data_IF_536561419873
#
_entry.id   IF_536561419873
#
_cell.length_a   1.000
_cell.length_b   1.000
_cell.length_c   1.000
_cell.angle_alpha   90.00
_cell.angle_beta   90.00
_cell.angle_gamma   90.00
#
_symmetry.space_group_name_H-M   'P 1'
#
loop_
_entity.id
_entity.type
_entity.pdbx_description
1 polymer ?
#
# COMPACT_ATOMS: atom_id res chain seq x y z
N UNK A 1 -28.26 -14.50 70.27
CA UNK A 1 -27.46 -13.15 69.64
C UNK A 1 -26.69 -13.11 68.71
N UNK A 2 -25.88 -12.73 69.80
CA UNK A 2 -24.31 -12.09 69.61
C UNK A 2 -23.62 -13.01 68.00
N UNK A 3 -24.10 -14.24 68.62
CA UNK A 3 -23.12 -15.54 67.61
C UNK A 3 -24.40 -15.10 66.13
N UNK A 4 -25.19 -15.05 66.04
CA UNK A 4 -25.77 -14.59 64.66
C UNK A 4 -24.96 -13.27 63.79
N UNK A 5 -24.69 -12.13 64.35
CA UNK A 5 -24.54 -11.08 63.85
C UNK A 5 -22.95 -11.49 63.50
N UNK A 6 -22.82 -12.14 64.38
CA UNK A 6 -20.95 -12.19 63.76
C UNK A 6 -20.56 -12.80 62.44
N UNK A 7 -21.65 -13.81 62.62
CA UNK A 7 -21.86 -14.93 61.11
C UNK A 7 -22.08 -14.18 59.98
N UNK A 8 -23.19 -13.31 59.91
CA UNK A 8 -23.68 -12.47 59.10
C UNK A 8 -22.61 -11.42 58.51
N UNK A 9 -22.10 -10.62 59.47
CA UNK A 9 -20.97 -9.45 59.35
C UNK A 9 -19.92 -10.29 58.66
N UNK A 10 -19.31 -11.85 59.04
CA UNK A 10 -18.04 -12.30 58.30
C UNK A 10 -19.08 -12.72 56.69
N UNK A 11 -20.27 -13.20 57.03
CA UNK A 11 -20.65 -13.77 54.84
C UNK A 11 -20.37 -12.39 54.71
N UNK A 12 -20.72 -10.85 55.11
CA UNK A 12 -20.98 -9.47 53.95
C UNK A 12 -19.06 -9.42 54.00
N UNK A 13 -18.20 -9.59 54.95
CA UNK A 13 -17.04 -9.41 54.60
C UNK A 13 -16.20 -10.45 53.59
N UNK A 14 -16.83 -11.72 53.21
CA UNK A 14 -16.41 -13.02 52.31
C UNK A 14 -17.18 -12.32 51.39
N UNK A 15 -18.15 -12.86 51.02
CA UNK A 15 -18.98 -11.36 50.03
C UNK A 15 -18.56 -10.30 49.15
N UNK A 16 -17.80 -9.03 50.30
CA UNK A 16 -17.46 -8.26 49.66
C UNK A 16 -15.86 -8.27 49.46
N UNK A 17 -15.08 -9.02 49.89
CA UNK A 17 -13.95 -9.35 49.27
C UNK A 17 -13.98 -10.47 47.98
N UNK A 18 -15.00 -10.82 47.61
CA UNK A 18 -14.80 -12.04 46.97
C UNK A 18 -15.27 -10.99 45.55
N UNK A 19 -16.24 -9.94 45.92
CA UNK A 19 -16.79 -9.22 44.79
C UNK A 19 -15.53 -8.50 44.39
N UNK A 20 -15.11 -7.65 45.16
CA UNK A 20 -13.94 -7.07 44.95
C UNK A 20 -12.78 -7.50 44.39
N UNK A 21 -12.43 -8.92 44.81
CA UNK A 21 -11.52 -9.52 43.90
C UNK A 21 -11.67 -9.95 42.42
N UNK A 22 -13.13 -10.12 42.14
CA UNK A 22 -13.34 -10.22 40.92
C UNK A 22 -13.24 -8.85 39.88
N UNK A 23 -13.73 -8.29 40.45
CA UNK A 23 -14.09 -6.55 40.18
C UNK A 23 -12.68 -6.15 39.46
N UNK A 24 -11.43 -6.40 40.67
CA UNK A 24 -9.79 -6.20 40.33
C UNK A 24 -9.52 -7.32 39.61
N UNK A 25 -9.80 -8.39 38.93
CA UNK A 25 -9.45 -9.45 38.20
C UNK A 25 -9.96 -8.65 36.83
N UNK A 26 -11.16 -8.40 37.29
CA UNK A 26 -11.69 -7.83 35.71
C UNK A 26 -11.55 -6.97 35.51
N UNK A 27 -10.77 -5.73 35.61
CA UNK A 27 -10.33 -4.63 35.70
C UNK A 27 -8.56 -4.76 35.30
N UNK A 28 -7.70 -5.66 36.28
CA UNK A 28 -6.00 -6.01 35.53
C UNK A 28 -6.30 -6.83 34.21
N UNK A 29 -7.59 -7.62 34.00
CA UNK A 29 -7.81 -8.28 32.43
C UNK A 29 -8.25 -7.73 31.36
N UNK A 30 -8.58 -6.27 31.53
CA UNK A 30 -9.25 -5.44 30.26
C UNK A 30 -7.98 -4.84 30.06
N UNK A 31 -6.90 -4.51 31.79
CA UNK A 31 -6.01 -3.28 31.39
C UNK A 31 -4.81 -4.33 30.29
N UNK A 32 -4.46 -5.38 31.14
CA UNK A 32 -3.76 -6.28 30.19
C UNK A 32 -4.31 -6.75 28.80
N UNK A 33 -5.02 -7.08 28.51
CA UNK A 33 -5.66 -7.24 27.19
C UNK A 33 -5.16 -5.35 26.41
N UNK A 34 -5.60 -4.18 26.65
CA UNK A 34 -5.66 -3.19 26.31
C UNK A 34 -4.11 -3.21 25.96
N UNK A 35 -3.31 -3.13 26.93
CA UNK A 35 -1.55 -2.76 26.55
C UNK A 35 -1.47 -3.72 25.58
N UNK A 36 -1.74 -4.90 25.39
CA UNK A 36 -1.63 -6.44 24.22
C UNK A 36 -1.75 -5.43 23.42
N UNK A 37 -3.32 -5.29 22.76
CA UNK A 37 -3.53 -4.85 21.29
C UNK A 37 -2.79 -3.76 20.83
N UNK A 38 -2.45 -2.67 22.46
CA UNK A 38 -1.32 -2.15 21.68
C UNK A 38 0.36 -1.66 21.55
N UNK A 39 0.20 -3.15 21.95
CA UNK A 39 1.70 -3.35 21.47
C UNK A 39 1.47 -4.19 20.28
N UNK A 40 0.76 -5.15 20.04
CA UNK A 40 0.62 -5.71 18.66
C UNK A 40 0.66 -4.38 17.44
N UNK A 41 -0.49 -3.65 17.85
CA UNK A 41 -0.45 -2.50 16.69
C UNK A 41 0.60 -1.41 16.70
N UNK A 42 1.20 -1.32 17.70
CA UNK A 42 2.63 0.03 17.62
C UNK A 42 3.55 -0.84 16.68
N UNK A 43 3.29 -2.48 17.27
CA UNK A 43 4.60 -3.59 16.25
C UNK A 43 4.51 -3.59 15.33
N UNK A 44 3.04 -3.95 14.71
CA UNK A 44 2.59 -3.91 12.92
C UNK A 44 2.60 -2.29 12.24
N UNK A 45 2.07 -1.09 13.37
CA UNK A 45 2.19 0.01 12.59
C UNK A 45 3.77 0.03 11.90
N UNK A 46 4.75 0.05 12.87
CA UNK A 46 6.50 0.23 12.94
C UNK A 46 6.78 -0.50 11.34
N UNK A 47 6.92 -2.00 11.74
CA UNK A 47 7.01 -3.17 10.56
C UNK A 47 6.35 -2.08 9.33
N UNK A 48 5.53 -1.62 9.12
CA UNK A 48 4.69 -1.29 7.61
C UNK A 48 5.22 0.28 7.89
N UNK A 49 5.97 0.90 8.95
CA UNK A 49 6.57 2.14 8.44
C UNK A 49 7.79 2.08 7.80
N UNK A 50 8.81 1.08 8.66
CA UNK A 50 10.05 0.78 8.27
C UNK A 50 9.92 0.09 6.25
N UNK A 51 9.12 -0.59 6.35
CA UNK A 51 8.47 -1.18 4.76
C UNK A 51 8.58 0.26 3.99
N UNK A 52 7.72 1.01 4.61
CA UNK A 52 7.64 2.73 3.50
C UNK A 52 9.43 3.55 3.51
N UNK A 53 9.57 3.15 4.47
CA UNK A 53 11.17 3.86 4.93
C UNK A 53 11.79 3.62 3.68
N UNK A 54 12.28 2.17 4.07
CA UNK A 54 13.42 1.47 2.90
C UNK A 54 12.59 1.84 1.45
N UNK A 55 11.42 1.92 0.77
CA UNK A 55 11.27 1.97 -0.47
C UNK A 55 11.04 3.40 -1.19
N UNK A 56 10.88 4.24 0.16
CA UNK A 56 10.97 5.74 -0.27
C UNK A 56 12.55 5.73 -0.09
N UNK A 57 13.31 5.72 0.66
CA UNK A 57 14.85 5.98 0.60
C UNK A 57 15.21 5.59 -0.87
N UNK A 58 14.75 3.98 -1.09
CA UNK A 58 15.19 3.26 -2.64
C UNK A 58 14.64 4.54 -3.34
N UNK A 59 13.30 4.98 -3.73
CA UNK A 59 13.08 5.31 -4.60
C UNK A 59 13.39 6.98 -4.97
N UNK A 60 14.04 7.75 -3.47
CA UNK A 60 14.65 8.67 -3.71
C UNK A 60 16.73 8.81 -4.25
N UNK A 61 16.74 7.27 -4.22
CA UNK A 61 18.52 6.61 -4.64
C UNK A 61 18.34 6.83 -6.35
N UNK A 62 16.68 6.75 -6.62
CA UNK A 62 17.06 6.99 -8.21
C UNK A 62 16.53 7.99 -8.70
N UNK A 63 16.44 8.86 -8.06
CA UNK A 63 16.10 10.26 -8.31
C UNK A 63 16.74 10.97 -8.86
N UNK A 64 16.83 12.56 -9.64
CA UNK A 64 17.48 12.83 -9.94
C UNK A 64 17.85 14.68 -10.21
N UNK A 65 16.73 14.73 -9.87
CA UNK A 65 15.72 16.48 -9.79
C UNK A 65 15.46 17.02 -8.35
N UNK A 66 15.95 18.40 -8.20
CA UNK A 66 15.57 19.24 -7.09
C UNK A 66 13.99 18.70 -6.90
N UNK A 67 13.26 18.82 -7.78
CA UNK A 67 11.69 18.91 -7.60
C UNK A 67 11.25 17.51 -7.33
N UNK A 68 11.93 16.38 -7.73
CA UNK A 68 12.07 15.06 -7.09
C UNK A 68 12.52 15.04 -5.90
N UNK A 69 13.19 15.16 -5.26
CA UNK A 69 14.38 15.16 -4.51
C UNK A 69 13.72 15.45 -3.01
N UNK A 70 13.23 17.24 -3.28
CA UNK A 70 12.95 17.75 -2.17
C UNK A 70 11.82 17.20 -0.89
N UNK A 71 10.60 16.71 -1.68
CA UNK A 71 9.54 16.12 -1.65
C UNK A 71 9.71 14.52 -1.27
N UNK A 72 10.30 14.25 -1.51
CA UNK A 72 10.61 12.63 -1.21
C UNK A 72 11.92 12.66 -0.02
N UNK A 73 12.50 13.30 0.03
CA UNK A 73 13.56 13.59 1.39
C UNK A 73 12.35 13.92 2.60
N UNK A 74 11.32 15.14 2.29
CA UNK A 74 10.47 15.18 3.28
C UNK A 74 9.58 14.62 3.84
N UNK A 75 9.00 13.48 3.23
CA UNK A 75 8.28 12.12 3.08
C UNK A 75 8.91 10.86 4.31
N UNK A 76 10.29 10.77 3.48
CA UNK A 76 11.40 9.95 4.47
C UNK A 76 10.88 10.44 5.56
N UNK A 77 11.16 11.75 5.86
CA UNK A 77 11.68 12.53 7.29
C UNK A 77 10.31 12.35 8.56
N UNK A 78 9.23 12.48 7.68
CA UNK A 78 7.76 12.05 8.19
C UNK A 78 7.37 10.53 8.73
N UNK A 79 8.23 9.56 7.75
CA UNK A 79 8.14 8.39 8.06
C UNK A 79 8.69 7.69 9.18
N UNK A 80 9.78 8.22 8.96
CA UNK A 80 10.73 8.37 10.40
C UNK A 80 10.20 8.52 11.58
N UNK A 81 9.40 9.85 11.65
CA UNK A 81 8.93 10.12 12.84
C UNK A 81 7.67 9.32 12.85
N UNK A 82 7.17 8.72 12.46
CA UNK A 82 6.25 8.01 12.63
C UNK A 82 6.54 6.60 13.31
N UNK A 83 7.79 6.01 12.61
CA UNK A 83 8.29 5.10 12.95
C UNK A 83 8.80 4.98 14.39
N UNK A 84 9.64 6.10 14.52
CA UNK A 84 9.92 6.59 15.97
C UNK A 84 8.55 6.80 16.92
N UNK A 85 8.09 7.69 16.76
CA UNK A 85 6.21 7.28 17.58
C UNK A 85 6.06 5.83 18.05
N UNK A 86 6.19 4.77 16.67
CA UNK A 86 5.46 3.39 17.16
C UNK A 86 6.62 2.92 18.16
N UNK A 87 7.67 2.37 18.02
CA UNK A 87 8.60 2.62 19.04
C UNK A 87 8.36 2.44 20.46
N UNK A 88 8.29 3.95 20.40
CA UNK A 88 7.93 4.35 21.89
C UNK A 88 6.77 4.28 22.55
N UNK A 89 5.94 3.38 21.73
CA UNK A 89 4.68 2.61 21.88
C UNK A 89 5.11 1.16 22.48
N UNK A 90 5.85 0.45 22.42
CA UNK A 90 6.84 -0.73 22.65
C UNK A 90 7.09 -0.97 24.23
N UNK A 91 6.78 -1.69 24.46
CA UNK A 91 7.50 -2.12 25.75
C UNK A 91 8.91 -2.09 26.59
N UNK A 92 9.19 -0.17 26.02
CA UNK A 92 10.87 0.13 25.72
C UNK A 92 11.52 -0.47 26.78
N UNK A 93 11.27 -0.33 28.06
CA UNK A 93 11.93 -0.51 29.34
C UNK A 93 12.60 -1.26 29.26
N UNK A 94 12.53 -2.40 28.13
CA UNK A 94 12.91 -4.45 28.89
C UNK A 94 13.36 -4.62 27.12
N UNK A 95 13.75 -3.98 26.24
CA UNK A 95 13.86 -4.39 24.74
C UNK A 95 14.82 -3.70 24.07
N UNK A 96 15.74 -4.02 23.77
CA UNK A 96 16.96 -3.27 23.01
C UNK A 96 16.38 -2.38 21.65
N UNK A 97 15.81 -1.30 21.65
CA UNK A 97 15.71 -1.12 20.21
C UNK A 97 16.71 0.65 20.64
N UNK A 98 17.61 0.65 21.32
CA UNK A 98 18.38 2.08 21.42
C UNK A 98 18.98 2.36 20.14
N UNK A 99 19.32 1.41 19.14
CA UNK A 99 19.83 1.44 17.83
C UNK A 99 19.18 1.77 17.02
N UNK A 100 17.78 1.17 16.62
CA UNK A 100 16.81 1.48 15.98
C UNK A 100 16.18 2.73 16.13
N UNK A 101 15.91 3.26 17.13
CA UNK A 101 15.57 4.49 17.36
C UNK A 101 16.67 5.36 17.18
N UNK A 102 17.81 5.11 17.50
CA UNK A 102 19.02 6.36 16.58
C UNK A 102 18.94 5.99 15.15
N UNK A 103 19.14 4.90 14.72
CA UNK A 103 19.09 4.84 13.06
C UNK A 103 17.73 5.57 12.49
N UNK A 104 17.04 5.66 13.25
CA UNK A 104 15.45 6.31 12.77
C UNK A 104 15.74 8.10 12.88
N UNK A 105 16.46 8.50 13.89
CA UNK A 105 16.66 9.71 14.33
C UNK A 105 17.92 10.24 13.26
N UNK A 106 18.73 9.27 12.99
CA UNK A 106 19.63 9.46 11.64
C UNK A 106 19.01 9.88 10.27
N UNK A 107 18.26 9.06 10.15
CA UNK A 107 17.80 9.33 8.61
C UNK A 107 16.89 10.54 8.81
N UNK A 108 16.05 10.71 9.61
CA UNK A 108 15.23 11.87 9.87
C UNK A 108 15.89 13.14 9.53
N UNK A 109 17.03 13.54 10.42
CA UNK A 109 18.08 14.41 10.35
C UNK A 109 19.02 14.66 8.74
N UNK A 110 19.07 13.63 8.61
CA UNK A 110 20.24 13.48 6.94
C UNK A 110 18.76 14.02 5.95
N UNK A 111 17.54 13.18 6.24
CA UNK A 111 16.54 13.53 5.36
C UNK A 111 15.82 14.97 4.91
N UNK A 112 15.88 15.51 6.53
CA UNK A 112 15.40 16.71 6.93
C UNK A 112 16.32 18.16 6.35
N UNK A 113 17.31 17.85 6.96
CA UNK A 113 18.98 18.96 5.96
C UNK A 113 18.88 18.85 5.00
N UNK A 114 19.13 17.66 4.25
CA UNK A 114 18.58 17.96 2.83
C UNK A 114 17.73 18.54 1.97
N UNK A 115 16.13 18.21 2.36
CA UNK A 115 14.99 18.12 2.15
C UNK A 115 14.66 19.95 2.20
N UNK A 116 15.51 20.96 2.52
CA UNK A 116 15.27 22.17 3.33
C UNK A 116 16.60 23.36 1.65
N UNK A 117 17.30 22.29 1.60
CA UNK A 117 18.63 22.76 0.92
C UNK A 117 17.97 23.13 -0.80
N UNK A 118 18.46 24.16 -1.49
CA UNK A 118 18.40 24.38 -2.60
C UNK A 118 19.24 23.10 -3.49
N UNK A 119 18.83 21.95 -4.03
CA UNK A 119 19.34 21.08 -4.30
C UNK A 119 19.63 21.09 -6.03
N UNK A 120 19.06 22.82 -6.43
CA UNK A 120 19.50 22.91 -7.95
C UNK A 120 20.48 23.11 -8.11
N UNK A 121 21.31 24.01 -7.00
CA UNK A 121 22.22 24.73 -6.79
C UNK A 121 23.48 23.78 -6.23
N UNK A 122 23.19 23.17 -5.14
CA UNK A 122 23.98 22.15 -4.33
C UNK A 122 23.30 20.67 -4.13
N UNK A 123 23.49 20.01 -5.74
CA UNK A 123 22.50 18.53 -5.20
C UNK A 123 23.13 17.77 -4.56
N UNK A 124 22.72 16.47 -4.09
CA UNK A 124 23.25 15.32 -3.52
C UNK A 124 25.00 14.86 -4.03
N UNK A 125 25.98 15.52 -3.28
CA UNK A 125 27.35 15.28 -3.56
C UNK A 125 27.45 13.36 -2.93
N UNK A 126 28.32 12.81 -3.87
CA UNK A 126 28.44 11.25 -3.24
C UNK A 126 29.08 10.92 -2.03
N UNK A 127 29.28 11.62 -1.44
CA UNK A 127 29.25 11.29 0.36
C UNK A 127 27.95 11.08 0.57
N UNK A 128 26.80 12.08 0.44
CA UNK A 128 25.80 12.22 1.04
C UNK A 128 24.55 10.78 0.28
N UNK A 129 25.73 10.61 -1.24
CA UNK A 129 24.87 9.61 -1.74
C UNK A 129 25.56 7.95 -1.01
N UNK A 130 26.37 7.69 -0.95
CA UNK A 130 26.81 7.22 -0.18
C UNK A 130 25.93 6.58 0.78
N UNK A 131 25.69 7.80 1.73
CA UNK A 131 25.08 7.48 2.97
C UNK A 131 23.90 7.46 2.91
N UNK A 132 22.89 7.73 1.92
CA UNK A 132 21.08 7.02 1.76
C UNK A 132 21.57 6.06 1.34
N UNK A 133 22.66 5.55 0.42
CA UNK A 133 22.74 3.81 -0.11
C UNK A 133 22.97 3.09 1.71
N UNK A 134 23.55 3.43 2.02
CA UNK A 134 23.69 2.96 3.42
C UNK A 134 22.76 2.72 4.17
N UNK A 135 22.15 3.71 4.55
CA UNK A 135 20.48 3.98 5.25
C UNK A 135 19.28 3.16 4.09
N UNK A 136 19.50 2.75 3.41
CA UNK A 136 19.00 2.14 2.17
C UNK A 136 18.90 0.45 2.91
N UNK A 137 20.57 0.03 2.71
CA UNK A 137 20.51 -1.59 2.98
C UNK A 137 20.57 -1.73 4.57
N UNK A 138 20.78 -0.62 5.16
CA UNK A 138 19.90 -0.83 6.73
C UNK A 138 18.83 -0.72 7.06
N UNK A 139 17.79 -0.25 6.50
CA UNK A 139 16.11 -0.10 6.27
C UNK A 139 16.11 -1.33 6.08
N UNK A 140 16.85 -1.79 4.94
CA UNK A 140 15.71 -3.99 4.63
C UNK A 140 16.62 -4.47 5.40
N UNK A 141 17.84 -4.67 5.98
CA UNK A 141 18.16 -5.27 6.97
C UNK A 141 17.33 -5.05 8.41
N UNK A 142 16.85 -3.97 8.92
CA UNK A 142 16.24 -4.13 10.15
C UNK A 142 14.94 -4.31 9.45
N UNK A 143 14.15 -4.27 8.33
CA UNK A 143 13.12 -4.39 7.62
C UNK A 143 12.82 -6.26 7.60
N UNK A 144 14.02 -6.60 7.54
CA UNK A 144 13.79 -8.08 7.01
C UNK A 144 13.93 -8.72 8.85
N UNK A 145 14.42 -8.14 9.62
CA UNK A 145 14.33 -8.63 11.29
C UNK A 145 12.94 -8.78 11.52
N UNK A 146 12.50 -7.20 11.51
CA UNK A 146 11.47 -6.75 12.22
C UNK A 146 10.12 -7.78 11.41
N UNK A 147 10.22 -8.44 9.93
CA UNK A 147 9.38 -9.11 9.44
C UNK A 147 9.63 -10.81 10.05
N UNK A 148 10.67 -10.87 10.49
CA UNK A 148 11.41 -12.50 11.01
C UNK A 148 10.36 -12.56 12.05
N UNK A 149 10.75 -11.36 13.33
CA UNK A 149 10.17 -11.10 14.56
C UNK A 149 8.42 -11.49 14.47
N UNK A 150 7.97 -10.52 13.38
CA UNK A 150 6.15 -11.08 13.33
C UNK A 150 5.77 -11.97 13.13
N UNK A 151 6.74 -12.80 12.08
CA UNK A 151 6.52 -14.19 11.57
C UNK A 151 6.44 -15.14 12.86
N UNK A 152 7.52 -14.88 13.50
CA UNK A 152 7.64 -15.48 14.84
C UNK A 152 6.36 -15.74 15.60
N UNK A 153 6.57 -14.43 16.47
CA UNK A 153 5.15 -13.55 16.94
C UNK A 153 3.79 -14.25 16.56
N UNK A 154 3.18 -14.35 15.13
CA UNK A 154 2.20 -15.04 14.97
C UNK A 154 1.98 -16.76 14.53
N UNK A 155 3.51 -16.99 14.04
CA UNK A 155 3.44 -18.53 14.64
C UNK A 155 3.13 -19.11 16.03
N UNK A 156 3.66 -18.98 17.09
CA UNK A 156 4.19 -19.59 18.27
C UNK A 156 2.58 -18.19 19.18
N UNK A 157 1.83 -17.65 18.70
CA UNK A 157 1.11 -17.25 19.56
C UNK A 157 1.52 -16.13 20.86
N UNK A 158 2.23 -15.77 20.48
CA UNK A 158 3.26 -14.72 21.61
C UNK A 158 2.53 -13.62 21.86
N UNK A 159 2.10 -13.68 23.23
CA UNK A 159 1.88 -12.25 23.88
C UNK A 159 3.02 -11.51 23.90
N UNK A 160 3.02 -9.98 23.84
CA UNK A 160 3.75 -8.73 24.24
C UNK A 160 4.02 -8.57 25.47
N UNK A 161 2.61 -8.88 25.90
CA UNK A 161 3.14 -8.54 27.51
C UNK A 161 4.09 -9.86 28.26
N UNK A 162 3.74 -11.26 27.98
CA UNK A 162 4.53 -12.21 28.58
C UNK A 162 6.28 -11.82 28.35
N UNK A 163 6.23 -11.17 27.06
CA UNK A 163 7.84 -11.32 27.35
C UNK A 163 8.26 -9.60 27.95
N UNK A 164 7.15 -8.69 28.32
CA UNK A 164 7.57 -8.00 29.38
C UNK A 164 7.73 -8.49 31.10
N UNK A 165 6.85 -9.73 31.02
CA UNK A 165 6.80 -9.25 32.50
C UNK A 165 7.97 -10.60 33.12
N UNK A 166 8.51 -11.90 31.46
CA UNK A 166 9.72 -12.23 31.81
C UNK A 166 10.89 -11.58 31.71
N UNK A 167 11.01 -10.54 30.91
CA UNK A 167 12.34 -9.22 31.22
C UNK A 167 12.17 -8.81 32.46
N UNK A 168 10.88 -8.41 33.26
CA UNK A 168 11.18 -7.59 34.24
C UNK A 168 11.07 -8.37 35.71
N UNK A 169 11.42 -10.26 35.13
CA UNK A 169 10.90 -10.46 36.21
C UNK A 169 12.76 -11.21 36.50
N UNK A 170 13.93 -11.15 35.23
CA UNK A 170 14.92 -11.70 35.27
C UNK A 170 14.84 -13.08 35.49
N UNK A 171 13.87 -13.88 35.18
CA UNK A 171 13.96 -15.14 34.53
C UNK A 171 14.14 -15.32 33.12
N UNK A 172 15.38 -15.68 32.55
CA UNK A 172 15.88 -16.13 31.56
C UNK A 172 15.38 -17.39 30.99
N UNK A 173 14.11 -17.15 30.70
CA UNK A 173 13.40 -18.87 29.83
C UNK A 173 14.32 -18.98 28.73
N UNK A 174 15.32 -19.80 28.66
CA UNK A 174 16.19 -20.14 27.43
C UNK A 174 16.15 -20.66 25.99
N UNK A 175 14.47 -19.85 25.64
CA UNK A 175 13.94 -19.78 24.60
C UNK A 175 13.20 -18.69 24.16
N UNK A 176 13.53 -17.57 24.36
CA UNK A 176 12.08 -16.45 23.89
C UNK A 176 12.17 -15.45 22.70
N UNK A 177 12.36 -16.57 21.48
CA UNK A 177 12.82 -16.18 20.20
C UNK A 177 12.19 -14.48 19.48
N UNK A 178 11.59 -13.72 20.39
CA UNK A 178 11.17 -13.07 20.02
C UNK A 178 12.24 -11.41 20.30
N UNK A 179 13.09 -12.00 21.45
CA UNK A 179 14.14 -11.53 22.38
C UNK A 179 15.54 -11.09 21.50
N UNK A 180 15.14 -12.76 20.78
CA UNK A 180 16.65 -12.89 19.78
C UNK A 180 16.38 -12.45 18.97
N UNK A 181 15.12 -12.33 18.09
CA UNK A 181 14.68 -11.23 17.30
C UNK A 181 15.26 -9.20 17.22
N UNK A 182 15.02 -9.42 17.80
CA UNK A 182 15.29 -7.97 18.34
C UNK A 182 16.49 -7.26 18.88
N UNK A 183 17.36 -8.15 19.67
CA UNK A 183 18.40 -8.36 19.54
C UNK A 183 19.31 -8.60 17.92
N UNK A 184 18.90 -8.75 17.42
CA UNK A 184 19.64 -8.58 15.66
C UNK A 184 19.04 -7.83 15.13
N UNK A 185 17.92 -7.21 15.44
CA UNK A 185 17.28 -5.72 14.85
C UNK A 185 18.32 -4.75 15.64
N UNK A 186 18.66 -4.83 16.52
CA UNK A 186 19.44 -3.80 16.63
C UNK A 186 21.15 -3.92 16.90
N UNK A 187 21.78 -5.29 16.70
CA UNK A 187 22.83 -5.42 16.16
C UNK A 187 23.23 -4.83 14.54
N UNK A 188 21.71 -4.79 13.55
CA UNK A 188 22.39 -4.86 12.17
C UNK A 188 22.02 -3.09 12.17
N UNK A 189 21.34 -2.07 13.12
CA UNK A 189 21.76 -0.46 13.14
C UNK A 189 22.69 0.21 13.71
N UNK A 190 23.53 -0.67 13.72
CA UNK A 190 25.47 0.03 14.22
C UNK A 190 25.91 0.49 12.73
N UNK A 191 25.91 2.22 12.87
CA UNK A 191 27.11 3.15 12.09
C UNK A 191 25.85 4.53 12.66
N UNK A 192 26.60 5.17 13.21
CA UNK A 192 26.94 6.75 13.40
C UNK A 192 26.41 7.61 14.28
N UNK A 193 26.51 8.06 14.83
CA UNK A 193 25.95 9.31 15.80
C UNK A 193 26.21 11.06 15.54
N UNK A 194 24.75 11.38 15.89
CA UNK A 194 25.01 12.81 16.47
C UNK A 194 24.19 13.84 16.14
N UNK A 195 23.20 14.27 16.98
CA UNK A 195 22.62 15.54 17.18
C UNK A 195 21.30 16.25 16.64
N UNK A 196 20.74 16.85 17.29
CA UNK A 196 19.15 17.36 18.14
C UNK A 196 18.52 18.54 17.17
N UNK A 197 17.23 18.61 16.90
CA UNK A 197 16.00 18.79 16.03
C UNK A 197 15.32 20.20 16.91
N UNK A 198 14.60 21.00 15.77
CA UNK A 198 13.55 21.55 15.92
C UNK A 198 12.39 21.67 14.82
N UNK A 199 10.95 22.24 15.36
CA UNK A 199 9.73 21.62 14.74
C UNK A 199 9.47 22.52 13.54
N UNK A 200 8.75 21.78 12.63
CA UNK A 200 8.79 22.59 11.86
C UNK A 200 6.97 21.95 10.99
N UNK A 201 5.70 22.08 10.73
CA UNK A 201 4.55 22.27 10.44
C UNK A 201 4.32 20.99 8.91
N UNK A 202 3.32 20.85 9.14
CA UNK A 202 2.37 20.31 8.10
C UNK A 202 1.02 20.66 7.42
N UNK A 203 1.31 20.99 5.82
CA UNK A 203 0.07 20.78 5.47
C UNK A 203 -0.06 20.16 4.35
N UNK A 204 -1.09 19.42 4.14
CA UNK A 204 -1.86 18.44 3.45
C UNK A 204 -3.05 18.93 2.70
N UNK A 205 -2.99 19.79 1.60
CA UNK A 205 -4.61 19.88 0.94
C UNK A 205 -4.65 18.88 0.23
N UNK A 206 -5.87 18.26 0.28
CA UNK A 206 -6.75 17.44 -0.47
C UNK A 206 -7.39 18.17 -1.05
N UNK A 207 -7.32 18.01 -2.83
CA UNK A 207 -8.65 18.88 -3.38
C UNK A 207 -9.14 17.57 -4.53
N UNK A 208 -10.06 17.59 -4.22
CA UNK A 208 -10.99 16.97 -5.55
C UNK A 208 -10.58 16.05 -6.52
N UNK A 209 -10.88 14.95 -6.36
CA UNK A 209 -11.05 14.37 -7.51
C UNK A 209 -12.06 14.75 -8.82
N UNK A 210 -12.19 15.07 -9.44
CA UNK A 210 -12.73 15.62 -10.88
C UNK A 210 -14.30 14.92 -11.30
N UNK A 211 -15.18 16.12 -11.99
CA UNK A 211 -16.05 15.34 -12.48
C UNK A 211 -15.96 13.82 -13.65
N UNK A 212 -16.68 13.15 -13.77
CA UNK A 212 -16.88 11.83 -14.89
C UNK A 212 -17.32 12.11 -15.64
N UNK A 213 -16.42 12.20 -17.01
CA UNK A 213 -16.58 12.86 -18.33
C UNK A 213 -17.19 11.47 -18.96
N UNK A 214 -18.41 11.35 -18.35
CA UNK A 214 -18.96 10.11 -19.07
C UNK A 214 -20.54 10.78 -20.03
N UNK A 215 -19.98 10.24 -21.39
CA UNK A 215 -20.85 10.65 -22.46
C UNK A 215 -21.56 9.40 -22.86
N UNK A 216 -23.35 9.88 -23.64
CA UNK A 216 -23.89 8.44 -24.07
C UNK A 216 -25.27 8.74 -23.34
N UNK A 217 -26.57 8.47 -24.04
CA UNK A 217 -27.73 8.38 -23.27
C UNK A 217 -27.46 7.74 -22.25
N UNK A 218 -29.05 8.47 -21.54
CA UNK A 218 -29.19 7.87 -20.16
C UNK A 218 -29.76 6.65 -20.28
N UNK A 219 -29.43 5.10 -19.39
CA UNK A 219 -29.98 3.69 -19.80
C UNK A 219 -31.22 3.66 -18.94
N UNK A 220 -31.79 2.85 -19.08
CA UNK A 220 -32.73 1.85 -18.14
C UNK A 220 -32.25 1.52 -17.16
N UNK A 221 -33.44 1.12 -15.80
CA UNK A 221 -32.36 -0.25 -15.12
C UNK A 221 -32.89 -1.87 -15.71
N UNK A 222 -33.72 -2.21 -16.96
CA UNK A 222 -33.60 -3.38 -17.25
C UNK A 222 -32.21 -3.12 -18.34
N UNK A 223 -32.23 -1.77 -19.63
CA UNK A 223 -31.34 -1.64 -20.03
C UNK A 223 -29.68 -2.46 -19.03
N UNK A 224 -29.56 -1.62 -17.96
CA UNK A 224 -28.26 -2.06 -16.88
C UNK A 224 -28.67 -3.71 -16.55
N UNK A 225 -29.65 -4.10 -16.37
CA UNK A 225 -29.67 -5.88 -16.02
C UNK A 225 -29.25 -6.46 -17.58
N UNK A 226 -29.65 -6.12 -18.91
CA UNK A 226 -28.95 -6.61 -19.73
C UNK A 226 -27.53 -6.63 -20.16
N UNK A 227 -26.86 -5.86 -19.68
CA UNK A 227 -25.02 -4.94 -19.69
C UNK A 227 -24.99 -6.06 -18.87
N UNK A 228 -25.23 -6.38 -17.43
CA UNK A 228 -25.04 -7.34 -16.32
C UNK A 228 -24.87 -8.45 -17.01
N UNK A 229 -25.87 -8.91 -17.58
CA UNK A 229 -25.88 -10.34 -18.28
C UNK A 229 -25.01 -10.40 -19.23
N UNK A 230 -24.37 -9.45 -19.73
CA UNK A 230 -23.57 -9.56 -20.74
C UNK A 230 -22.31 -9.65 -20.87
N UNK A 231 -21.79 -8.51 -19.65
CA UNK A 231 -20.58 -8.85 -19.42
C UNK A 231 -19.86 -9.66 -17.93
N UNK A 232 -20.88 -9.94 -17.60
CA UNK A 232 -20.78 -11.23 -16.28
C UNK A 232 -21.11 -12.79 -16.99
N UNK A 233 -21.15 -12.45 -18.49
CA UNK A 233 -21.72 -13.91 -19.26
C UNK A 233 -22.62 -14.99 -18.22
N UNK A 234 -23.67 -14.04 -17.59
CA UNK A 234 -25.04 -14.83 -17.00
C UNK A 234 -25.89 -16.04 -17.76
N UNK A 235 -25.53 -17.02 -17.17
CA UNK A 235 -26.36 -18.20 -17.91
C UNK A 235 -27.46 -18.36 -17.69
N UNK A 236 -28.44 -17.65 -17.30
CA UNK A 236 -30.14 -17.21 -16.55
C UNK A 236 -30.77 -18.11 -15.51
N UNK A 237 -30.14 -18.60 -14.82
CA UNK A 237 -30.17 -18.91 -13.65
C UNK A 237 -30.38 -18.15 -12.38
N UNK A 238 -29.29 -17.32 -12.47
CA UNK A 238 -29.60 -16.46 -11.56
C UNK A 238 -30.62 -15.06 -11.17
N UNK A 239 -30.13 -15.18 -9.70
CA UNK A 239 -31.73 -13.98 -9.07
C UNK A 239 -30.82 -12.66 -9.48
N UNK A 240 -31.17 -11.72 -10.03
CA UNK A 240 -30.39 -9.93 -10.30
C UNK A 240 -31.60 -9.09 -9.28
N UNK A 241 -30.59 -8.46 -8.70
CA UNK A 241 -31.67 -7.09 -7.89
C UNK A 241 -30.85 -5.88 -8.46
N UNK A 242 -31.52 -4.70 -8.93
CA UNK A 242 -31.17 -3.73 -9.00
C UNK A 242 -31.44 -2.50 -8.04
N UNK A 243 -30.89 -1.77 -8.13
CA UNK A 243 -30.82 -0.42 -7.32
C UNK A 243 -30.71 0.52 -7.66
N UNK A 244 -30.98 1.45 -8.02
CA UNK A 244 -30.23 2.96 -8.40
C UNK A 244 -29.98 4.07 -6.83
N UNK A 245 -28.78 4.27 -7.05
CA UNK A 245 -27.77 5.42 -6.38
C UNK A 245 -28.62 6.28 -6.10
N UNK A 246 -28.52 6.92 -4.96
CA UNK A 246 -28.92 8.03 -4.09
C UNK A 246 -29.20 9.34 -4.88
N UNK A 247 -30.13 9.61 -4.18
CA UNK A 247 -30.89 11.43 -5.17
C UNK A 247 -29.13 11.86 -4.15
N UNK A 248 -28.16 12.04 -3.25
CA UNK A 248 -27.60 12.69 -3.45
C UNK A 248 -25.94 12.22 -4.11
N UNK A 249 -26.13 11.13 -4.60
CA UNK A 249 -24.72 10.57 -5.33
C UNK A 249 -24.05 11.58 -6.90
N UNK A 250 -23.16 11.71 -6.61
CA UNK A 250 -22.27 13.21 -7.75
C UNK A 250 -22.02 12.53 -8.97
N UNK A 251 -22.72 11.45 -9.01
CA UNK A 251 -22.32 10.54 -10.11
C UNK A 251 -23.61 9.41 -9.55
N UNK A 252 -24.70 9.35 -10.76
CA UNK A 252 -25.69 8.44 -10.88
C UNK A 252 -25.41 7.21 -11.69
N UNK A 253 -25.68 5.78 -10.58
CA UNK A 253 -25.44 4.35 -11.22
C UNK A 253 -26.38 3.52 -10.90
N UNK A 254 -26.76 2.73 -11.08
CA UNK A 254 -27.31 1.21 -10.77
C UNK A 254 -26.71 0.17 -10.01
N UNK A 255 -26.67 -0.39 -9.26
CA UNK A 255 -26.17 -1.20 -8.13
C UNK A 255 -26.68 -2.28 -8.77
N UNK A 256 -25.98 -3.63 -8.82
CA UNK A 256 -26.51 -4.84 -9.69
C UNK A 256 -25.92 -5.83 -9.13
N UNK A 257 -26.71 -6.36 -7.78
CA UNK A 257 -26.14 -8.32 -7.44
C UNK A 257 -26.69 -8.89 -8.27
N UNK A 258 -26.19 -9.75 -8.04
CA UNK A 258 -26.22 -11.71 -9.07
C UNK A 258 -26.18 -12.42 -7.76
N UNK A 259 -27.23 -13.26 -7.78
CA UNK A 259 -26.96 -14.52 -6.97
C UNK A 259 -26.74 -15.93 -7.53
N UNK A 260 -25.93 -16.67 -7.44
CA UNK A 260 -26.06 -17.66 -8.11
C UNK A 260 -26.30 -18.85 -7.19
N UNK A 261 -27.76 -19.45 -6.83
CA UNK A 261 -28.61 -20.24 -6.56
C UNK A 261 -27.81 -21.54 -6.35
N UNK A 262 -26.67 -22.10 -7.27
CA UNK A 262 -26.28 -23.35 -7.28
C UNK A 262 -24.75 -23.00 -6.42
N UNK A 263 -24.15 -21.94 -6.22
CA UNK A 263 -22.78 -22.04 -5.77
C UNK A 263 -23.41 -21.07 -4.61
N UNK A 264 -23.85 -20.55 -4.30
CA UNK A 264 -24.29 -19.40 -3.20
C UNK A 264 -23.52 -18.41 -3.18
N UNK A 265 -22.84 -17.87 -4.55
CA UNK A 265 -22.14 -17.16 -4.75
C UNK A 265 -22.83 -15.41 -5.28
N UNK A 266 -22.39 -14.59 -4.52
CA UNK A 266 -23.39 -13.15 -5.03
C UNK A 266 -21.57 -12.57 -5.71
N UNK A 267 -22.24 -12.05 -6.64
CA UNK A 267 -21.71 -10.75 -7.12
C UNK A 267 -22.24 -9.38 -7.64
N UNK A 268 -21.05 -8.33 -7.37
CA UNK A 268 -21.79 -7.52 -6.87
C UNK A 268 -21.29 -6.11 -8.60
N UNK A 269 -21.90 -5.54 -8.92
CA UNK A 269 -21.39 -4.52 -9.98
C UNK A 269 -22.10 -2.92 -9.80
N UNK A 270 -21.07 -2.33 -10.32
CA UNK A 270 -22.34 -0.78 -10.53
C UNK A 270 -22.32 -0.64 -12.09
N UNK A 271 -22.98 0.46 -12.56
CA UNK A 271 -23.00 0.41 -14.02
C UNK A 271 -23.43 2.12 -14.20
N UNK A 272 -22.84 3.01 -14.92
CA UNK A 272 -23.31 3.73 -14.53
C UNK A 272 -24.41 4.66 -15.53
N UNK A 273 -25.84 5.23 -15.09
CA UNK A 273 -27.03 5.65 -15.51
C UNK A 273 -26.78 6.37 -16.82
N UNK A 274 -25.54 7.32 -17.03
CA UNK A 274 -25.18 7.60 -18.79
C UNK A 274 -24.02 6.52 -18.97
N UNK A 275 -24.85 6.61 -20.56
CA UNK A 275 -23.86 6.10 -20.98
C UNK A 275 -23.85 3.97 -20.82
N UNK A 276 -24.12 3.39 -19.94
CA UNK A 276 -24.53 2.52 -19.55
C UNK A 276 -23.07 1.44 -19.40
N UNK A 277 -21.64 2.67 -18.67
CA UNK A 277 -20.63 1.68 -18.40
C UNK A 277 -20.21 0.85 -17.51
N UNK A 278 -19.96 -0.34 -17.44
CA UNK A 278 -19.31 -1.17 -16.03
C UNK A 278 -18.31 0.13 -15.63
N UNK A 279 -18.51 0.12 -14.16
CA UNK A 279 -17.85 1.20 -13.20
C UNK A 279 -16.80 0.03 -12.22
N UNK A 280 -17.50 -1.09 -11.68
CA UNK A 280 -16.64 -2.23 -10.63
C UNK A 280 -17.68 -3.25 -10.81
N UNK A 281 -16.72 -4.79 -10.41
CA UNK A 281 -17.26 -5.86 -10.52
C UNK A 281 -16.39 -6.57 -9.35
N UNK A 282 -16.98 -6.82 -8.15
CA UNK A 282 -16.99 -8.24 -7.12
C UNK A 282 -17.63 -9.16 -7.09
N UNK A 283 -16.92 -10.40 -7.37
CA UNK A 283 -17.58 -11.66 -7.02
C UNK A 283 -17.04 -12.02 -5.75
N UNK A 284 -17.42 -12.65 -4.51
CA UNK A 284 -17.04 -13.47 -3.37
C UNK A 284 -16.87 -15.01 -3.94
N UNK A 285 -17.06 -15.04 -5.12
CA UNK A 285 -17.15 -16.87 -5.08
C UNK A 285 -15.52 -17.56 -4.75
N UNK A 286 -15.90 -18.78 -3.96
CA UNK A 286 -14.62 -20.06 -3.72
C UNK A 286 -13.92 -20.14 -5.10
N UNK A 287 -12.71 -19.65 -5.18
CA UNK A 287 -11.48 -19.46 -5.98
C UNK A 287 -10.91 -21.08 -5.55
N UNK A 288 -10.73 -21.89 -6.51
CA UNK A 288 -10.14 -23.09 -6.11
C UNK A 288 -8.77 -23.42 -6.67
N UNK A 289 -7.85 -24.64 -6.46
CA UNK A 289 -6.23 -24.26 -6.84
C UNK A 289 -6.25 -23.57 -8.10
N UNK A 290 -5.12 -23.22 -8.98
CA UNK A 290 -4.71 -22.62 -10.20
C UNK A 290 -4.69 -23.72 -11.36
N UNK A 291 -5.17 -23.66 -11.88
CA UNK A 291 -5.40 -24.66 -13.57
C UNK A 291 -4.55 -23.90 -14.76
N UNK A 292 -4.06 -22.42 -14.43
CA UNK A 292 -3.86 -21.36 -15.58
C UNK A 292 -2.44 -20.39 -14.86
N UNK A 293 -1.59 -20.33 -15.66
CA UNK A 293 -0.65 -19.35 -16.10
C UNK A 293 -1.04 -18.36 -15.29
N UNK A 294 -0.42 -17.13 -14.73
CA UNK A 294 -0.31 -15.72 -14.77
C UNK A 294 -0.64 -14.73 -16.39
N UNK A 295 0.25 -15.29 -17.09
CA UNK A 295 0.42 -15.04 -18.59
C UNK A 295 -1.16 -15.67 -19.38
N UNK A 296 -1.16 -16.95 -18.89
CA UNK A 296 -2.64 -16.72 -19.68
C UNK A 296 -3.84 -16.39 -19.52
N UNK A 297 -3.90 -16.01 -17.65
CA UNK A 297 -4.79 -15.01 -17.26
C UNK A 297 -4.85 -13.55 -17.75
N UNK A 298 -3.84 -13.11 -18.12
CA UNK A 298 -3.29 -11.69 -18.33
C UNK A 298 -4.09 -11.32 -19.88
N UNK A 299 -3.92 -12.67 -21.12
CA UNK A 299 -4.09 -12.89 -22.18
C UNK A 299 -6.11 -12.80 -22.38
N UNK A 300 -6.32 -13.63 -21.46
CA UNK A 300 -8.11 -13.55 -21.28
C UNK A 300 -8.99 -12.36 -20.56
N UNK A 301 -7.56 -11.35 -19.94
CA UNK A 301 -8.25 -10.00 -19.84
C UNK A 301 -8.02 -9.47 -20.82
N UNK A 302 -6.79 -9.06 -21.62
CA UNK A 302 -6.97 -8.58 -23.01
C UNK A 302 -8.07 -8.61 -23.31
N UNK A 303 -8.40 -10.09 -24.11
CA UNK A 303 -9.87 -10.19 -24.18
C UNK A 303 -10.83 -10.15 -24.29
N UNK A 304 -11.34 -10.03 -22.64
CA UNK A 304 -12.64 -9.36 -22.47
C UNK A 304 -12.73 -8.13 -22.24
N UNK A 305 -11.38 -7.26 -22.25
CA UNK A 305 -11.53 -5.90 -22.41
C UNK A 305 -11.80 -5.30 -23.91
N UNK A 306 -11.11 -6.19 -24.80
CA UNK A 306 -12.42 -5.70 -26.42
C UNK A 306 -13.03 -6.45 -26.57
N UNK A 307 -13.65 -7.44 -25.77
CA UNK A 307 -15.25 -7.95 -26.38
C UNK A 307 -16.12 -7.31 -25.27
N UNK A 308 -15.76 -6.34 -24.43
CA UNK A 308 -16.39 -5.35 -23.91
C UNK A 308 -16.53 -3.72 -23.97
N UNK A 309 -15.76 -3.99 -25.47
CA UNK A 309 -15.42 -2.38 -25.51
C UNK A 309 -13.98 -1.45 -25.36
N UNK A 310 -13.28 -2.23 -24.57
CA UNK A 310 -12.31 -1.60 -23.88
C UNK A 310 -10.96 -1.57 -25.29
N UNK A 311 -11.12 -0.70 -25.72
CA UNK A 311 -10.09 -1.01 -26.80
C UNK A 311 -8.54 0.03 -26.74
N UNK A 312 -7.41 -1.02 -27.30
CA UNK A 312 -6.18 -0.70 -27.20
C UNK A 312 -5.71 -1.01 -26.32
N UNK A 313 -6.09 -1.61 -25.36
CA UNK A 313 -5.49 -1.72 -23.87
C UNK A 313 -4.21 -2.34 -24.11
N UNK A 314 -3.23 -2.14 -23.13
CA UNK A 314 -2.06 -2.62 -22.75
C UNK A 314 -1.59 -3.92 -22.00
N UNK A 315 -1.63 -4.81 -21.01
CA UNK A 315 -1.32 -5.18 -19.66
C UNK A 315 0.23 -3.95 -19.28
N UNK A 316 0.21 -3.85 -17.92
CA UNK A 316 1.29 -2.73 -17.46
C UNK A 316 1.88 -3.51 -16.52
N UNK A 317 0.94 -4.29 -15.30
CA UNK A 317 1.33 -4.68 -14.42
C UNK A 317 -0.13 -5.60 -14.10
N UNK A 318 0.76 -7.22 -13.38
CA UNK A 318 0.38 -8.22 -12.76
C UNK A 318 1.49 -8.69 -11.94
N UNK A 319 0.58 -9.38 -10.47
CA UNK A 319 0.55 -9.83 -9.42
C UNK A 319 -0.14 -11.11 -9.41
N UNK A 320 0.20 -12.09 -8.68
CA UNK A 320 -0.78 -13.78 -8.15
C UNK A 320 -0.58 -13.12 -6.77
N UNK A 321 -2.00 -13.39 -6.00
CA UNK A 321 -2.14 -13.65 -4.87
C UNK A 321 -2.94 -14.90 -4.67
N UNK A 322 -2.26 -16.05 -4.25
CA UNK A 322 -2.81 -17.32 -3.74
C UNK A 322 -3.35 -17.85 -5.51
N UNK A 323 -4.46 -18.51 -6.02
CA UNK A 323 -5.15 -18.62 -7.43
C UNK A 323 -5.77 -17.44 -7.75
N UNK A 324 -4.87 -16.54 -7.55
CA UNK A 324 -6.01 -15.21 -8.01
C UNK A 324 -4.76 -14.56 -8.85
N UNK A 325 -4.74 -14.20 -10.32
CA UNK A 325 -3.79 -13.11 -10.98
C UNK A 325 -4.98 -11.30 -10.80
N UNK A 326 -3.57 -10.71 -10.21
CA UNK A 326 -4.56 -9.26 -10.14
C UNK A 326 -3.64 -8.28 -10.94
N UNK A 327 -4.64 -7.92 -12.24
CA UNK A 327 -3.63 -6.93 -13.72
C UNK A 327 -4.11 -5.76 -13.59
N UNK A 328 -2.66 -4.68 -13.86
CA UNK A 328 -3.73 -3.57 -14.42
C UNK A 328 -3.15 -3.31 -16.07
N UNK A 329 -4.41 -2.93 -16.65
CA UNK A 329 -4.12 -2.29 -18.40
C UNK A 329 -4.39 -1.11 -18.56
N UNK A 330 -3.58 -0.31 -19.15
CA UNK A 330 -3.65 0.86 -19.46
C UNK A 330 -4.18 1.01 -20.74
N UNK A 331 -4.33 2.23 -21.29
CA UNK A 331 -4.79 2.44 -23.06
C UNK A 331 -3.65 2.66 -23.44
N UNK A 332 -3.01 1.94 -24.54
CA UNK A 332 -1.91 2.24 -25.50
C UNK A 332 -2.91 3.20 -27.18
N UNK A 333 -2.38 4.34 -27.06
CA UNK A 333 -2.53 5.37 -28.31
C UNK A 333 -1.36 5.33 -29.29
N UNK A 334 -1.23 5.04 -30.56
CA UNK A 334 -0.24 5.38 -31.18
C UNK A 334 1.47 4.89 -30.54
N UNK A 335 1.28 3.73 -29.47
CA UNK A 335 2.27 3.57 -28.73
C UNK A 335 2.79 4.20 -27.75
N UNK A 336 1.79 5.34 -26.95
CA UNK A 336 1.72 5.88 -26.15
C UNK A 336 0.93 5.37 -24.90
N UNK A 337 1.60 5.24 -23.72
CA UNK A 337 0.74 4.90 -22.81
C UNK A 337 -0.17 5.83 -22.21
N UNK A 338 -1.73 5.85 -21.81
CA UNK A 338 -1.71 6.57 -20.96
C UNK A 338 -2.32 5.79 -19.60
N UNK A 339 -1.49 6.06 -18.40
CA UNK A 339 -1.47 5.53 -17.48
C UNK A 339 -3.12 6.57 -16.66
N UNK A 340 -3.67 7.81 -17.12
CA UNK A 340 -4.72 8.17 -16.14
C UNK A 340 -6.19 6.87 -16.78
N UNK A 341 -5.81 6.45 -17.96
CA UNK A 341 -6.97 5.74 -18.55
C UNK A 341 -6.72 3.56 -18.00
N UNK A 342 -6.57 3.61 -17.18
CA UNK A 342 -6.50 2.27 -16.49
C UNK A 342 -7.48 1.44 -15.86
N UNK A 343 -7.71 0.43 -16.12
CA UNK A 343 -8.79 -0.33 -15.89
C UNK A 343 -7.40 -1.84 -14.80
N UNK A 344 -8.07 -2.15 -13.79
CA UNK A 344 -8.06 -3.05 -12.92
C UNK A 344 -8.64 -4.18 -12.93
N UNK A 345 -8.32 -5.73 -13.08
CA UNK A 345 -9.06 -7.26 -13.13
C UNK A 345 -8.16 -7.37 -11.39
N UNK A 346 -9.26 -8.61 -11.11
CA UNK A 346 -9.43 -9.74 -10.30
C UNK A 346 -9.31 -10.96 -11.53
N UNK A 347 -8.53 -11.58 -12.07
CA UNK A 347 -9.22 -13.01 -12.72
C UNK A 347 -8.27 -14.22 -11.76
N UNK A 348 -9.34 -14.96 -11.61
CA UNK A 348 -9.22 -16.47 -11.09
C UNK A 348 -8.68 -17.18 -11.74
N UNK A 349 -7.94 -17.72 -11.28
CA UNK A 349 -6.40 -18.84 -12.14
C UNK A 349 -7.37 -19.94 -11.98
N UNK A 350 -8.23 -20.40 -11.47
CA UNK A 350 -9.01 -21.80 -11.57
C UNK A 350 -9.45 -22.15 -12.93
N UNK A 351 -10.33 -21.48 -13.12
CA UNK A 351 -11.37 -21.01 -14.61
C UNK A 351 -10.27 -19.82 -15.54
N UNK A 352 -10.56 -18.96 -15.22
CA UNK A 352 -10.18 -17.55 -15.89
C UNK A 352 -11.54 -16.76 -15.73
N UNK A 353 -12.23 -17.11 -14.74
CA UNK A 353 -13.32 -16.23 -14.71
C UNK A 353 -12.51 -15.09 -14.02
N UNK A 354 -13.84 -13.64 -14.49
CA UNK A 354 -13.31 -12.15 -14.06
C UNK A 354 -13.86 -12.17 -12.61
N UNK A 355 -13.00 -12.05 -11.53
CA UNK A 355 -13.83 -11.63 -9.82
C UNK A 355 -13.48 -10.87 -9.88
N UNK A 356 -12.89 -10.00 -10.30
CA UNK A 356 -12.86 -8.69 -10.17
C UNK A 356 -12.40 -7.61 -11.39
N UNK A 357 -13.16 -6.57 -11.37
CA UNK A 357 -13.27 -5.45 -12.14
C UNK A 357 -13.22 -3.95 -11.54
N UNK A 358 -12.35 -3.50 -11.81
CA UNK A 358 -12.57 -1.63 -11.75
C UNK A 358 -12.30 -0.38 -12.76
N UNK A 359 -13.25 -0.18 -13.93
CA UNK A 359 -12.32 0.89 -15.00
C UNK A 359 -13.07 2.34 -13.95
N UNK A 360 -13.25 3.00 -13.06
CA UNK A 360 -13.31 3.93 -12.40
C UNK A 360 -12.18 5.11 -12.60
N UNK A 361 -10.85 4.50 -12.96
CA UNK A 361 -9.84 5.51 -13.39
C UNK A 361 -9.98 5.52 -14.87
N UNK A 362 -10.05 5.11 -16.17
CA UNK A 362 -10.43 4.88 -17.16
C UNK A 362 -11.49 5.80 -17.60
N UNK A 363 -13.04 5.86 -16.27
CA UNK A 363 -14.38 6.67 -17.01
C UNK A 363 -13.79 8.11 -15.91
N UNK A 364 -12.69 8.50 -15.67
CA UNK A 364 -12.43 9.60 -14.39
C UNK A 364 -11.54 10.13 -15.63
N UNK A 365 -10.78 9.71 -16.19
CA UNK A 365 -9.53 10.31 -17.17
C UNK A 365 -10.79 10.82 -18.61
N UNK A 366 -10.17 12.05 -18.75
CA UNK A 366 -10.61 12.38 -20.14
C UNK A 366 -10.78 11.75 -21.40
N UNK A 367 -11.86 11.40 -22.20
CA UNK A 367 -11.22 10.99 -22.94
C UNK A 367 -11.24 11.50 -24.86
N UNK A 368 -10.86 12.89 -24.81
CA UNK A 368 -10.67 13.78 -25.53
C UNK A 368 -8.59 14.26 -25.34
N UNK A 369 -8.09 13.36 -24.71
CA UNK A 369 -6.24 13.57 -24.72
C UNK A 369 -5.94 13.97 -25.89
N UNK A 370 -5.14 15.35 -26.33
CA UNK A 370 -4.84 15.73 -27.22
C UNK A 370 -3.09 15.04 -26.54
N UNK A 371 -2.35 14.27 -27.52
CA UNK A 371 -1.22 13.88 -26.47
C UNK A 371 -0.08 15.26 -27.64
N UNK A 372 0.16 15.93 -27.10
CA UNK A 372 0.91 16.97 -27.86
C UNK A 372 2.17 16.15 -28.19
N UNK A 373 3.00 17.14 -29.55
CA UNK A 373 4.16 16.13 -30.06
C UNK A 373 5.33 16.54 -28.53
N UNK A 374 6.52 15.93 -28.73
CA UNK A 374 7.19 16.13 -27.16
C UNK A 374 8.41 17.02 -28.21
N UNK A 375 8.26 18.20 -27.45
CA UNK A 375 9.89 18.89 -27.33
C UNK A 375 10.91 19.15 -26.68
N UNK A 376 11.20 17.30 -26.37
CA UNK A 376 12.65 17.61 -26.03
C UNK A 376 12.89 15.91 -26.50
N UNK A 377 13.94 15.68 -27.32
CA UNK A 377 13.96 14.62 -27.99
C UNK A 377 14.70 13.53 -26.71
N UNK A 378 14.04 12.13 -26.93
CA UNK A 378 13.96 10.93 -25.72
C UNK A 378 15.66 10.69 -25.38
N UNK A 379 16.28 11.04 -26.06
CA UNK A 379 18.45 11.69 -25.72
C UNK A 379 18.40 12.54 -24.76
N UNK A 380 17.54 13.84 -25.18
CA UNK A 380 17.34 14.64 -24.49
C UNK A 380 16.86 14.12 -22.47
N UNK A 381 15.66 13.94 -22.46
CA UNK A 381 15.49 13.31 -21.44
C UNK A 381 16.05 12.41 -20.77
N UNK A 382 17.00 11.50 -21.48
CA UNK A 382 17.71 10.34 -20.93
C UNK A 382 18.25 10.78 -19.92
N UNK A 383 19.22 12.26 -20.41
CA UNK A 383 20.56 12.72 -19.75
C UNK A 383 19.80 13.34 -18.65
N UNK A 384 18.72 13.62 -17.79
CA UNK A 384 18.11 13.98 -16.89
C UNK A 384 17.69 13.14 -16.16
N UNK A 385 18.04 11.26 -16.12
CA UNK A 385 18.06 10.77 -15.38
C UNK A 385 19.13 10.36 -14.36
N UNK A 386 19.09 10.10 -13.36
CA UNK A 386 20.00 9.28 -12.82
C UNK A 386 21.04 8.92 -13.06
N UNK A 387 22.36 8.79 -13.03
CA UNK A 387 23.44 8.31 -14.18
C UNK A 387 23.89 6.99 -13.70
N UNK A 388 23.34 7.08 -12.36
CA UNK A 388 23.68 5.44 -11.62
C UNK A 388 22.67 4.59 -11.96
N UNK A 389 21.73 5.00 -12.69
CA UNK A 389 20.50 4.17 -13.10
C UNK A 389 20.92 3.37 -14.36
N UNK A 390 20.37 2.23 -14.64
CA UNK A 390 20.76 1.14 -15.97
C UNK A 390 19.51 1.40 -17.03
N UNK A 391 19.21 2.40 -17.87
CA UNK A 391 17.90 2.08 -18.37
C UNK A 391 17.94 0.78 -19.50
N UNK A 392 16.83 0.48 -19.51
CA UNK A 392 16.46 -1.06 -20.25
C UNK A 392 15.62 -1.04 -21.11
N UNK A 393 14.55 0.15 -20.94
CA UNK A 393 13.38 0.35 -22.07
C UNK A 393 12.86 1.84 -21.55
N UNK A 394 12.22 2.08 -23.10
CA UNK A 394 11.96 3.73 -23.07
C UNK A 394 10.98 3.40 -23.97
N UNK A 395 9.76 4.53 -23.46
CA UNK A 395 8.91 4.72 -24.13
C UNK A 395 8.18 6.12 -24.30
N UNK A 396 7.10 6.44 -24.51
CA UNK A 396 6.10 7.71 -24.46
C UNK A 396 4.79 7.34 -23.44
N UNK A 397 4.96 7.97 -22.34
CA UNK A 397 3.58 7.53 -21.53
C UNK A 397 3.02 9.38 -21.65
N UNK A 398 1.57 9.25 -21.11
CA UNK A 398 0.96 10.00 -20.03
C UNK A 398 0.79 9.97 -18.69
N UNK A 399 0.91 10.36 -17.65
CA UNK A 399 0.38 10.24 -16.32
C UNK A 399 -0.09 12.35 -16.27
N UNK A 400 -0.35 11.94 -14.47
CA UNK A 400 -0.57 12.56 -14.05
C UNK A 400 0.19 13.39 -13.25
N UNK A 401 0.40 14.53 -13.17
CA UNK A 401 1.90 14.68 -12.11
C UNK A 401 1.25 15.37 -10.38
N UNK A 402 1.79 15.87 -9.98
CA UNK A 402 1.12 16.23 -8.59
C UNK A 402 0.76 17.50 -8.38
N UNK A 403 0.59 18.13 -9.78
CA UNK A 403 -0.87 19.29 -9.85
C UNK A 403 -1.35 18.66 -10.46
N UNK A 404 -1.65 17.79 -10.93
CA UNK A 404 -2.81 16.95 -11.02
C UNK A 404 -3.52 17.41 -12.53
N UNK A 405 -2.18 17.69 -13.22
CA UNK A 405 -2.32 17.81 -14.63
C UNK A 405 -1.66 16.27 -15.57
N UNK A 406 -2.74 15.95 -16.47
CA UNK A 406 -2.07 15.44 -17.83
C UNK A 406 -0.75 16.22 -18.52
N UNK A 407 0.23 15.24 -18.48
CA UNK A 407 1.53 15.67 -18.86
C UNK A 407 2.44 14.54 -19.57
N UNK A 408 2.56 14.69 -20.62
CA UNK A 408 3.59 13.65 -21.66
C UNK A 408 4.76 13.21 -21.07
N UNK A 409 5.18 12.38 -21.24
CA UNK A 409 6.75 11.69 -20.81
C UNK A 409 7.56 10.95 -20.89
N UNK A 410 8.36 11.00 -21.12
CA UNK A 410 9.35 9.82 -21.79
C UNK A 410 8.93 8.84 -20.35
N UNK A 411 8.64 7.52 -20.30
CA UNK A 411 8.98 6.73 -19.37
C UNK A 411 9.86 5.82 -19.70
N UNK A 412 11.06 5.66 -18.52
CA UNK A 412 12.29 5.18 -18.74
C UNK A 412 12.21 4.03 -17.65
N UNK A 413 11.94 2.22 -18.20
CA UNK A 413 12.71 1.29 -17.25
C UNK A 413 13.72 1.00 -17.03
N UNK A 414 14.52 0.78 -15.86
CA UNK A 414 16.05 0.66 -15.05
C UNK A 414 16.17 -0.19 -14.27
N UNK A 415 17.53 -0.03 -13.90
CA UNK A 415 17.52 -1.08 -12.39
C UNK A 415 18.73 0.03 -11.81
N UNK A 416 18.78 0.16 -10.65
CA UNK A 416 19.59 0.78 -9.71
C UNK A 416 20.06 -0.38 -8.85
N UNK A 417 21.56 -1.14 -8.64
CA UNK A 417 21.76 -2.39 -7.87
C UNK A 417 20.65 -3.18 -8.14
N UNK A 418 19.84 -3.99 -7.02
CA UNK A 418 18.93 -5.02 -7.61
C UNK A 418 17.33 -4.58 -7.54
N UNK A 419 17.37 -3.39 -7.27
CA UNK A 419 15.67 -2.89 -7.80
C UNK A 419 15.53 -2.52 -8.78
N UNK A 420 14.35 -2.16 -9.52
CA UNK A 420 13.82 -1.89 -10.44
C UNK A 420 13.19 -0.50 -11.02
N UNK A 421 12.94 0.19 -11.01
CA UNK A 421 12.65 1.55 -11.09
C UNK A 421 12.12 2.27 -12.64
N UNK A 422 10.86 2.80 -12.72
CA UNK A 422 9.98 3.41 -13.70
C UNK A 422 10.32 4.64 -13.31
N UNK A 423 10.88 5.25 -14.18
CA UNK A 423 11.23 6.99 -14.30
C UNK A 423 10.20 7.79 -15.31
N UNK A 424 9.69 9.27 -14.98
CA UNK A 424 8.91 9.84 -16.40
C UNK A 424 9.67 11.06 -15.97
N UNK A 425 10.01 11.38 -16.79
CA UNK A 425 10.70 12.61 -17.34
C UNK A 425 9.83 13.46 -18.72
N UNK A 426 9.43 14.20 -17.78
CA UNK A 426 8.21 15.40 -18.61
C UNK A 426 8.86 15.64 -20.57
N UNK A 427 8.33 15.74 -21.38
CA UNK A 427 8.61 14.90 -22.61
C UNK A 427 8.48 17.04 -23.62
N UNK A 428 8.22 17.93 -22.27
CA UNK A 428 8.10 19.42 -22.74
C UNK A 428 9.69 19.80 -22.37
N UNK A 429 9.57 19.74 -21.15
CA UNK A 429 10.39 20.89 -20.53
C UNK A 429 11.84 20.08 -19.38
N UNK A 430 11.80 18.60 -19.41
CA UNK A 430 12.79 17.85 -19.09
C UNK A 430 12.34 17.41 -17.21
N UNK A 431 11.80 17.85 -16.82
CA UNK A 431 11.71 17.73 -15.37
C UNK A 431 10.92 16.20 -15.01
N UNK A 432 11.72 15.94 -14.12
CA UNK A 432 11.03 14.23 -13.24
C UNK A 432 9.84 14.02 -13.06
N UNK A 433 9.42 13.97 -13.47
CA UNK A 433 7.91 14.17 -12.81
C UNK A 433 7.44 13.20 -11.59
N UNK A 434 7.76 11.71 -11.77
CA UNK A 434 7.76 10.67 -11.14
C UNK A 434 8.43 9.48 -11.29
N UNK A 435 9.50 8.97 -9.91
CA UNK A 435 9.83 7.67 -10.01
C UNK A 435 9.26 7.08 -8.73
N UNK A 436 9.23 5.55 -9.88
CA UNK A 436 8.10 3.66 -8.92
C UNK A 436 9.34 3.23 -8.69
N UNK A 437 9.51 2.98 -7.78
CA UNK A 437 9.96 1.70 -7.46
C UNK A 437 8.88 0.46 -8.25
N UNK A 438 9.75 -0.60 -8.25
CA UNK A 438 8.86 -1.40 -8.78
C UNK A 438 9.18 -2.62 -8.08
N UNK A 439 8.22 -3.62 -7.29
CA UNK A 439 7.93 -4.04 -6.29
C UNK A 439 8.37 -5.90 -6.85
N UNK A 440 9.52 -6.33 -6.40
CA UNK A 440 9.73 -7.42 -6.17
C UNK A 440 9.08 -8.29 -5.73
N UNK A 441 9.11 -10.70 -6.13
CA UNK A 441 8.37 -10.41 -5.68
C UNK A 441 8.70 -10.99 -3.85
N UNK A 442 7.70 -10.94 -2.89
CA UNK A 442 7.79 -10.53 -1.51
C UNK A 442 8.31 -11.90 -1.20
N UNK A 443 9.58 -12.12 -0.19
CA UNK A 443 10.26 -12.99 0.42
C UNK A 443 9.26 -13.82 1.25
N UNK A 444 9.37 -15.32 0.91
CA UNK A 444 8.50 -16.45 1.28
C UNK A 444 9.18 -16.79 2.92
N UNK A 445 8.82 -16.10 4.27
CA UNK A 445 9.45 -16.18 5.34
C UNK A 445 8.99 -17.77 6.40
N UNK A 446 10.21 -18.40 6.13
CA UNK A 446 9.95 -20.15 6.58
C UNK A 446 10.25 -20.16 8.14
#
# INVERSE_FOLDING_TARGET
>A
MFRGFIIVLLTIGVVGTGYWGYKEHQEKNAVLIHAENNYQRAFHDLAYQVDLLHDKIGTTLAMNSRTSLSPALADVWRITSQAHSDIGQLPLTLLPFNKTEEFLANIGDFSYRTAIRDLDKEPLNDQEYNTLQQLYNNAANIQDELRKVQHLALKNNLRWMDVELALASNNNPADNTIIDGFKTVEKNSQSYSQSHFGPTFTSLEKEKKGETHISGPKISEDQAINIAKSFLSLKGDEKISVEKSSKGAKQKFYSITVKDPKTNSETNMDITEQGGYPIWVMSNREIKEQKMSLNEAGEKGLSFLKQNKFKNMELYESSQYDSVGVFTFVTNRDNVRIYPESIQMKIALDDGSIVGFSAKDYLASRKDIKIPKPTLSASDARKKINPNLKVMEEREAVIVNDLHKEVLCYEFLGTLGKDTYQIFINANNGTEEKVKKLQSVEQVYD
#
